data_IF_357038132506
#
_entry.id   IF_357038132506
#
_cell.length_a   1.000
_cell.length_b   1.000
_cell.length_c   1.000
_cell.angle_alpha   90.00
_cell.angle_beta   90.00
_cell.angle_gamma   90.00
#
_symmetry.space_group_name_H-M   'P 1'
#
loop_
_entity.id
_entity.type
_entity.pdbx_description
1 polymer ?
#
# COMPACT_ATOMS: atom_id res chain seq x y z
N UNK A 1 3.29 26.40 11.51
CA UNK A 1 3.87 25.12 12.04
C UNK A 1 4.60 24.49 11.58
N UNK A 2 4.21 23.81 10.35
CA UNK A 2 5.04 22.42 9.38
C UNK A 2 5.81 22.99 8.75
N UNK A 3 5.81 24.17 7.86
CA UNK A 3 6.83 24.40 7.43
C UNK A 3 7.96 25.57 7.80
N UNK A 4 8.03 26.10 9.00
CA UNK A 4 8.38 26.05 9.92
C UNK A 4 9.64 25.59 10.96
N UNK A 5 9.24 24.16 10.81
CA UNK A 5 9.83 22.58 11.12
C UNK A 5 10.55 22.16 9.97
N UNK A 6 10.55 22.71 8.83
CA UNK A 6 11.30 22.28 7.78
C UNK A 6 10.36 21.11 7.01
N UNK A 7 8.79 20.79 7.04
CA UNK A 7 8.36 19.79 7.02
C UNK A 7 7.75 20.36 5.11
N UNK A 8 7.96 19.51 4.37
CA UNK A 8 7.03 19.36 2.75
C UNK A 8 5.47 19.65 3.57
N UNK A 9 4.89 20.69 2.71
CA UNK A 9 3.94 20.68 2.96
C UNK A 9 2.60 20.42 1.81
N UNK A 10 1.94 19.86 1.88
CA UNK A 10 0.76 19.35 0.41
C UNK A 10 -0.50 20.18 0.88
N UNK A 11 -0.92 21.16 0.27
CA UNK A 11 -1.97 21.51 0.43
C UNK A 11 -3.30 21.23 -0.55
N UNK A 12 -4.62 20.75 -0.08
CA UNK A 12 -5.64 20.63 -1.25
C UNK A 12 -6.81 21.61 -0.98
N UNK A 13 -7.44 22.33 -1.82
CA UNK A 13 -8.71 22.44 -1.54
C UNK A 13 -9.62 22.80 -2.99
N UNK A 14 -10.78 22.96 -2.83
CA UNK A 14 -11.35 22.83 -4.11
C UNK A 14 -12.10 24.19 -4.40
N UNK A 15 -11.56 25.43 -4.17
CA UNK A 15 -11.91 26.81 -4.18
C UNK A 15 -9.96 27.27 -4.97
N UNK A 16 -9.80 27.83 -5.93
CA UNK A 16 -8.81 28.71 -6.09
C UNK A 16 -8.26 29.80 -5.89
N UNK A 17 -7.24 30.02 -5.77
CA UNK A 17 -6.39 30.73 -5.30
C UNK A 17 -6.54 31.16 -3.64
N UNK A 18 -6.87 29.90 -2.89
CA UNK A 18 -7.18 30.06 -1.23
C UNK A 18 -5.80 29.79 -0.62
N UNK A 19 -5.70 30.68 0.41
CA UNK A 19 -4.17 31.01 1.40
C UNK A 19 -3.67 29.38 1.64
N UNK A 20 -4.50 28.61 1.74
CA UNK A 20 -4.09 27.46 1.76
C UNK A 20 -2.82 26.75 0.43
N UNK A 21 -3.23 27.00 -0.72
CA UNK A 21 -2.70 26.58 -1.92
C UNK A 21 -1.64 27.47 -1.86
N UNK A 22 -1.81 28.85 -1.86
CA UNK A 22 -0.13 29.62 -1.78
C UNK A 22 0.68 29.51 -0.81
N UNK A 23 0.15 28.58 0.08
CA UNK A 23 1.45 28.43 1.43
C UNK A 23 1.55 27.25 1.30
N UNK A 24 1.24 26.33 -0.21
CA UNK A 24 2.04 25.03 -0.05
C UNK A 24 3.32 24.53 -0.76
N UNK A 25 3.81 23.69 -0.83
CA UNK A 25 4.76 23.29 -1.66
C UNK A 25 4.40 22.62 -2.89
N UNK A 26 3.19 21.56 -2.41
CA UNK A 26 2.55 21.17 -3.53
C UNK A 26 1.10 20.97 -3.31
N UNK A 27 0.69 22.71 -4.11
CA UNK A 27 -0.62 22.66 -4.09
C UNK A 27 -1.44 21.71 -5.30
N UNK A 28 -2.61 21.56 -4.35
CA UNK A 28 -3.62 20.40 -5.52
C UNK A 28 -4.62 21.04 -5.36
N UNK A 29 -5.47 21.94 -6.02
CA UNK A 29 -6.56 22.53 -6.85
C UNK A 29 -7.33 21.22 -7.53
N UNK A 30 -8.50 21.12 -6.76
CA UNK A 30 -9.69 19.99 -6.91
C UNK A 30 -10.86 20.84 -7.26
N UNK A 31 -10.97 20.65 -8.72
CA UNK A 31 -11.90 22.19 -9.47
C UNK A 31 -13.28 21.04 -8.98
N UNK A 32 -14.22 21.31 -8.55
CA UNK A 32 -15.41 20.99 -8.64
C UNK A 32 -16.67 21.67 -8.52
N UNK A 33 -17.91 21.51 -9.44
CA UNK A 33 -18.84 22.52 -10.00
C UNK A 33 -19.31 22.75 -8.31
N UNK A 34 -20.61 23.76 -8.41
CA UNK A 34 -21.31 23.58 -7.19
C UNK A 34 -22.15 22.87 -6.81
N UNK A 35 -22.09 22.65 -5.06
CA UNK A 35 -22.91 21.59 -4.48
C UNK A 35 -24.93 21.77 -5.24
N UNK A 36 -24.84 20.49 -4.97
CA UNK A 36 -26.61 20.48 -5.37
C UNK A 36 -26.99 20.86 -4.00
N UNK A 37 -26.54 20.62 -2.56
CA UNK A 37 -26.80 21.24 -1.95
C UNK A 37 -26.01 22.38 -1.45
N UNK A 38 -26.13 23.64 -1.59
CA UNK A 38 -25.58 24.74 -1.10
C UNK A 38 -25.05 24.43 0.41
N UNK A 39 -23.35 25.13 0.08
CA UNK A 39 -22.68 24.79 1.45
C UNK A 39 -22.21 23.43 1.57
N UNK A 40 -22.57 22.33 1.44
CA UNK A 40 -22.71 20.67 1.47
C UNK A 40 -21.19 20.06 0.87
N UNK A 41 -20.07 20.68 1.37
CA UNK A 41 -18.99 20.12 0.61
C UNK A 41 -18.35 18.71 0.95
N UNK A 42 -19.25 18.00 2.03
CA UNK A 42 -19.03 16.35 2.00
C UNK A 42 -19.95 15.57 0.98
N UNK A 43 -20.25 16.22 -0.16
CA UNK A 43 -20.77 15.74 -1.58
C UNK A 43 -19.63 15.96 -2.70
N UNK A 44 -19.58 16.53 -3.77
CA UNK A 44 -18.73 16.72 -4.31
C UNK A 44 -17.30 16.85 -3.96
N UNK A 45 -17.08 18.10 -3.47
CA UNK A 45 -15.62 18.35 -3.10
C UNK A 45 -15.27 17.23 -1.60
N UNK A 46 -15.52 16.64 -1.51
CA UNK A 46 -15.55 15.24 -0.45
C UNK A 46 -15.20 14.31 -0.89
N UNK A 47 -16.02 13.68 -1.71
CA UNK A 47 -15.44 12.96 -3.02
C UNK A 47 -14.43 13.00 -3.31
N UNK A 48 -14.23 14.26 -4.20
CA UNK A 48 -12.68 14.98 -5.13
C UNK A 48 -11.50 14.38 -4.24
N UNK A 49 -11.55 14.95 -2.83
CA UNK A 49 -10.35 14.89 -1.68
C UNK A 49 -10.32 13.39 -1.60
N UNK A 50 -11.18 12.64 -1.11
CA UNK A 50 -11.17 11.04 -1.14
C UNK A 50 -10.51 9.94 -2.08
N UNK A 51 -11.09 10.77 -3.07
CA UNK A 51 -10.01 9.93 -4.76
C UNK A 51 -8.78 10.85 -4.62
N UNK A 52 -7.85 11.67 -4.39
CA UNK A 52 -6.82 12.42 -4.40
C UNK A 52 -6.11 11.59 -3.21
N UNK A 53 -6.74 11.42 -2.02
CA UNK A 53 -5.94 10.76 -0.99
C UNK A 53 -5.99 9.02 -1.41
N UNK A 54 -6.72 8.73 -2.02
CA UNK A 54 -6.52 7.30 -2.38
C UNK A 54 -5.89 6.64 -3.65
N UNK A 55 -5.44 7.82 -4.36
CA UNK A 55 -4.25 7.77 -5.40
C UNK A 55 -3.09 7.98 -4.88
N UNK A 56 -2.74 8.89 -3.60
CA UNK A 56 -1.34 9.55 -2.89
C UNK A 56 -1.22 8.00 -2.38
N UNK A 57 -1.35 7.38 -1.89
CA UNK A 57 -1.70 6.44 -0.51
C UNK A 57 -1.50 4.96 -1.74
N UNK A 58 -2.21 5.25 -2.47
CA UNK A 58 -1.80 3.52 -3.26
C UNK A 58 -0.69 3.97 -4.17
N UNK A 59 -0.60 5.10 -4.61
CA UNK A 59 0.87 5.10 -5.23
C UNK A 59 1.84 4.85 -4.67
N UNK A 60 2.28 5.79 -3.16
CA UNK A 60 3.15 5.48 -1.87
C UNK A 60 3.29 4.27 -2.27
N UNK A 61 2.16 3.36 -1.51
CA UNK A 61 2.06 1.59 -1.14
C UNK A 61 2.67 0.92 -2.10
N UNK A 62 2.68 1.44 -3.63
CA UNK A 62 3.27 0.69 -4.98
C UNK A 62 4.67 1.07 -5.05
N UNK A 63 4.78 2.10 -4.52
CA UNK A 63 6.79 2.45 -4.41
C UNK A 63 7.28 1.78 -3.34
N UNK A 64 6.54 1.74 -2.12
CA UNK A 64 7.32 1.18 -1.16
C UNK A 64 7.12 -0.27 -1.02
N UNK A 65 6.84 -0.88 -2.90
CA UNK A 65 6.67 -2.39 -2.87
C UNK A 65 5.73 -3.32 -2.06
N UNK A 66 4.51 -2.53 -1.48
CA UNK A 66 3.39 -2.92 -0.10
C UNK A 66 2.73 -3.64 -1.73
N UNK A 67 2.54 -3.66 -3.09
CA UNK A 67 1.56 -4.13 -3.97
C UNK A 67 2.82 -5.27 -4.99
N UNK A 68 2.15 -6.54 -5.45
CA UNK A 68 2.77 -6.90 -6.23
C UNK A 68 1.58 -7.48 -7.43
N UNK A 69 1.66 -7.17 -8.53
CA UNK A 69 1.04 -7.62 -9.45
C UNK A 69 -0.57 -7.56 -9.12
N UNK A 70 -0.96 -6.31 -8.72
CA UNK A 70 -2.04 -6.07 -8.40
C UNK A 70 -2.83 -6.51 -7.20
N UNK A 71 -1.90 -7.34 -6.23
CA UNK A 71 -2.06 -7.74 -4.55
C UNK A 71 -1.79 -7.14 -4.02
N UNK A 72 -2.17 -6.64 -2.91
CA UNK A 72 -1.70 -6.25 -1.61
C UNK A 72 -0.96 -7.27 -0.72
N UNK A 73 1.00 -6.99 -0.87
CA UNK A 73 1.63 -8.15 0.04
C UNK A 73 2.26 -7.48 0.90
N UNK A 74 1.66 -6.23 1.56
CA UNK A 74 2.11 -5.81 2.61
C UNK A 74 1.20 -6.09 3.79
N UNK A 75 0.74 -7.52 4.58
CA UNK A 75 -0.12 -6.92 5.48
C UNK A 75 0.45 -8.49 6.17
N UNK A 76 -0.59 -8.31 7.10
CA UNK A 76 -0.45 -9.60 8.58
C UNK A 76 -1.90 -10.45 8.34
N UNK A 77 -1.69 -11.80 8.17
CA UNK A 77 -3.09 -12.39 8.68
C UNK A 77 -3.39 -12.41 9.77
N UNK A 78 -4.16 -11.75 10.41
CA UNK A 78 -4.51 -11.66 11.41
C UNK A 78 -5.76 -11.89 11.83
N UNK A 79 -6.75 -12.19 10.96
CA UNK A 79 -7.91 -12.45 10.72
C UNK A 79 -8.63 -14.06 9.84
N UNK A 80 -9.77 -14.17 10.53
CA UNK A 80 -9.98 -15.47 9.26
C UNK A 80 -10.02 -14.88 7.94
N UNK A 81 -10.72 -13.58 8.02
CA UNK A 81 -10.70 -13.22 6.40
C UNK A 81 -9.68 -13.22 5.50
N UNK A 82 -8.34 -12.04 6.52
CA UNK A 82 -7.25 -11.85 6.32
C UNK A 82 -6.39 -13.25 5.79
N UNK A 83 -6.80 -14.17 6.63
CA UNK A 83 -5.91 -15.48 6.57
C UNK A 83 -5.97 -16.30 5.11
N UNK A 84 -7.64 -16.15 5.18
CA UNK A 84 -7.70 -16.94 3.44
C UNK A 84 -7.67 -16.36 2.11
N UNK A 85 -7.33 -14.70 2.33
CA UNK A 85 -7.17 -13.86 1.48
C UNK A 85 -5.43 -13.94 1.21
N UNK A 86 -4.32 -14.07 2.07
CA UNK A 86 -3.13 -14.13 2.50
C UNK A 86 -3.10 -15.23 1.51
N UNK A 87 -3.51 -16.44 2.16
CA UNK A 87 -3.50 -18.24 1.46
C UNK A 87 -3.44 -17.74 0.08
N UNK A 88 -4.56 -17.34 -0.29
CA UNK A 88 -4.50 -16.94 -1.76
C UNK A 88 -3.73 -16.39 -2.73
N UNK A 89 -3.09 -15.61 -2.00
CA UNK A 89 -2.27 -14.54 -2.48
C UNK A 89 -1.30 -15.41 -2.50
N UNK A 90 -0.52 -15.77 -1.41
CA UNK A 90 0.90 -16.75 -1.30
C UNK A 90 0.44 -17.60 -2.48
N UNK A 91 -0.35 -18.75 -2.47
CA UNK A 91 -0.42 -19.47 -3.18
C UNK A 91 -0.22 -19.60 -4.81
N UNK A 92 -0.79 -18.13 -5.09
CA UNK A 92 -0.68 -17.30 -6.44
C UNK A 92 0.46 -16.83 -6.57
N UNK A 93 0.84 -16.51 -5.80
CA UNK A 93 2.67 -15.93 -6.38
C UNK A 93 3.79 -17.10 -6.34
N UNK A 94 3.35 -17.71 -5.51
CA UNK A 94 4.81 -19.05 -5.69
C UNK A 94 4.33 -19.74 -6.24
N UNK A 95 3.00 -19.88 -6.83
CA UNK A 95 2.32 -21.19 -7.40
C UNK A 95 2.32 -22.72 -6.93
N UNK A 96 1.89 -22.52 -5.61
CA UNK A 96 1.78 -23.82 -4.65
C UNK A 96 0.51 -24.07 -4.45
N UNK A 97 -0.37 -24.96 -3.40
CA UNK A 97 -1.64 -25.27 -3.11
C UNK A 97 -1.66 -24.70 -1.87
N UNK A 98 -3.05 -24.58 -1.42
CA UNK A 98 -3.37 -23.91 -0.19
C UNK A 98 -2.65 -24.39 1.07
N UNK A 99 -2.69 -25.89 1.02
CA UNK A 99 -1.60 -26.19 2.53
C UNK A 99 -0.64 -25.77 2.21
N UNK A 100 0.47 -25.60 1.75
CA UNK A 100 1.42 -25.04 1.46
C UNK A 100 1.65 -23.60 1.90
N UNK A 101 0.49 -22.83 1.03
CA UNK A 101 0.53 -21.41 1.31
C UNK A 101 0.21 -21.11 2.99
N UNK A 102 -0.77 -22.25 3.59
CA UNK A 102 -1.14 -21.77 4.72
C UNK A 102 0.06 -22.12 5.87
N UNK A 103 0.62 -23.21 5.72
CA UNK A 103 1.75 -23.54 6.24
C UNK A 103 3.11 -22.70 6.32
N UNK A 104 3.16 -22.12 4.82
CA UNK A 104 4.31 -20.73 4.38
C UNK A 104 3.43 -19.53 5.39
N UNK A 105 2.65 -19.21 5.50
CA UNK A 105 1.71 -18.00 6.41
C UNK A 105 2.12 -18.28 8.15
N UNK A 106 2.29 -19.53 8.68
CA UNK A 106 1.82 -19.86 9.66
C UNK A 106 3.63 -20.04 10.15
N UNK A 107 4.81 -20.66 9.20
CA UNK A 107 5.81 -19.87 9.84
C UNK A 107 6.44 -18.91 9.57
N UNK A 108 5.65 -17.82 8.93
CA UNK A 108 5.75 -16.48 8.57
C UNK A 108 5.21 -15.72 9.89
N UNK A 109 4.36 -16.25 10.51
CA UNK A 109 3.36 -15.25 11.57
C UNK A 109 2.62 -14.64 10.65
N UNK A 110 1.85 -15.07 9.79
CA UNK A 110 1.17 -13.97 9.02
C UNK A 110 1.31 -13.65 8.10
N UNK A 111 3.19 -12.85 7.77
CA UNK A 111 3.64 -11.95 6.98
C UNK A 111 3.19 -12.45 5.78
N UNK A 112 2.64 -11.65 4.65
CA UNK A 112 2.57 -12.29 3.44
C UNK A 112 3.67 -12.46 2.70
N UNK A 113 4.79 -11.50 2.79
CA UNK A 113 5.54 -11.18 1.91
C UNK A 113 7.11 -12.68 1.61
N UNK A 114 7.49 -12.67 3.65
CA UNK A 114 8.26 -13.68 3.64
C UNK A 114 7.24 -14.89 3.46
N UNK A 115 6.15 -15.39 3.64
CA UNK A 115 5.40 -16.95 3.11
C UNK A 115 5.56 -16.79 2.19
N UNK A 116 5.47 -15.94 1.09
CA UNK A 116 5.41 -16.08 -0.52
C UNK A 116 6.88 -16.42 -0.83
N UNK A 117 8.16 -16.18 -0.26
CA UNK A 117 9.58 -16.62 -0.19
C UNK A 117 9.70 -18.16 -0.10
N UNK A 118 9.43 -18.46 1.22
CA UNK A 118 9.19 -19.73 1.98
C UNK A 118 8.45 -20.80 0.86
N UNK A 119 7.12 -20.52 0.72
CA UNK A 119 6.44 -21.36 -0.37
C UNK A 119 7.55 -21.71 -1.17
N UNK A 120 7.82 -20.64 -2.21
CA UNK A 120 8.34 -20.43 -3.25
C UNK A 120 9.59 -20.94 -3.48
N UNK A 121 10.46 -20.81 -2.93
CA UNK A 121 12.12 -21.17 -2.14
C UNK A 121 12.69 -22.33 -2.04
N UNK A 122 11.56 -22.90 -0.85
CA UNK A 122 11.32 -23.81 0.15
C UNK A 122 12.64 -23.58 1.46
N UNK A 123 12.60 -22.03 1.39
CA UNK A 123 14.00 -21.61 2.60
C UNK A 123 13.30 -21.35 4.07
N UNK A 124 14.23 -20.81 5.05
CA UNK A 124 13.59 -20.19 6.38
C UNK A 124 13.08 -19.40 6.40
N UNK A 125 12.50 -18.82 7.12
CA UNK A 125 11.72 -17.61 7.28
C UNK A 125 12.81 -16.98 7.25
N UNK A 126 14.00 -16.79 8.53
CA UNK A 126 15.08 -16.48 8.97
C UNK A 126 15.76 -15.21 7.32
N UNK A 127 15.90 -15.94 6.26
CA UNK A 127 16.46 -16.44 5.15
C UNK A 127 16.00 -15.51 4.34
N UNK A 128 14.16 -15.96 4.41
CA UNK A 128 13.21 -15.08 3.60
C UNK A 128 12.75 -13.65 3.90
N UNK A 129 13.21 -13.30 5.39
CA UNK A 129 13.36 -12.17 5.94
C UNK A 129 15.04 -10.89 5.92
N UNK A 130 15.75 -11.84 5.43
CA UNK A 130 17.12 -11.09 5.09
C UNK A 130 16.80 -10.88 3.91
N UNK A 131 16.17 -11.69 2.45
CA UNK A 131 16.62 -11.39 1.15
C UNK A 131 15.16 -10.35 1.24
N UNK A 132 14.34 -10.08 2.06
CA UNK A 132 13.33 -8.90 1.84
C UNK A 132 14.04 -7.41 2.99
N UNK A 133 15.02 -7.63 3.80
CA UNK A 133 15.95 -6.53 3.94
C UNK A 133 16.71 -6.04 2.63
N UNK A 134 17.41 -6.49 2.24
CA UNK A 134 18.23 -6.51 1.01
C UNK A 134 17.70 -6.24 -0.16
N UNK A 135 16.27 -6.22 -0.69
CA UNK A 135 15.81 -6.03 -1.63
C UNK A 135 14.95 -4.82 -1.26
N UNK A 136 15.36 -3.89 0.06
CA UNK A 136 14.05 -2.98 0.59
C UNK A 136 12.67 -3.48 0.25
N UNK A 137 12.25 -4.34 0.80
CA UNK A 137 11.22 -5.14 0.88
C UNK A 137 10.26 -4.93 -0.37
N UNK A 138 10.78 -4.98 -1.92
CA UNK A 138 10.52 -4.84 -3.06
C UNK A 138 10.60 -6.94 -3.41
N UNK A 139 9.08 -6.82 -3.60
CA UNK A 139 8.93 -8.67 -3.37
C UNK A 139 9.61 -9.56 -4.84
N UNK A 140 9.23 -7.91 -5.82
CA UNK A 140 10.14 -8.61 -7.45
C UNK A 140 11.74 -8.72 -7.36
N UNK A 141 12.33 -8.24 -6.59
CA UNK A 141 13.36 -8.23 -7.08
C UNK A 141 14.20 -9.85 -5.99
N UNK A 142 13.27 -9.72 -4.66
CA UNK A 142 13.46 -10.97 -3.53
C UNK A 142 13.27 -11.96 -4.44
N UNK A 143 12.03 -12.36 -4.97
CA UNK A 143 12.05 -13.74 -6.12
C UNK A 143 12.80 -13.74 -7.24
N UNK A 144 13.88 -12.75 -7.60
CA UNK A 144 14.70 -13.15 -8.62
C UNK A 144 15.87 -13.15 -7.58
N UNK A 145 16.09 -13.16 -6.50
CA UNK A 145 17.34 -13.86 -5.63
C UNK A 145 17.40 -15.32 -5.38
N UNK A 146 16.07 -16.10 -5.63
CA UNK A 146 15.52 -16.90 -5.23
C UNK A 146 15.96 -18.64 -6.49
N UNK A 147 16.14 -17.58 -7.81
CA UNK A 147 16.71 -18.10 -8.59
C UNK A 147 18.29 -18.43 -9.33
#
# INVERSE_FOLDING_TARGET
>A
IAKAKGATVIGMANNAGTPLLMAADHPIFLDTPPELISGSTRMGAGTAQKIALNMLSTLMAIELGHVHDGMMVNLRADNIKLRQRASGIVGRIAGVASDQADAALDAAEGEVKPAILVARGRIPVSDARSILRDTGGKLRAALAQLT
#
